data_IF_370960493716
#
_entry.id   IF_370960493716
#
_cell.length_a   1.000
_cell.length_b   1.000
_cell.length_c   1.000
_cell.angle_alpha   90.00
_cell.angle_beta   90.00
_cell.angle_gamma   90.00
#
_symmetry.space_group_name_H-M   'P 1'
#
loop_
_entity.id
_entity.type
_entity.pdbx_description
1 polymer ?
#
# COMPACT_ATOMS: atom_id res chain seq x y z
N UNK A 1 36.81 -23.58 9.34
CA UNK A 1 36.03 -23.24 10.88
C UNK A 1 34.65 -23.07 10.72
N UNK A 2 34.25 -23.88 11.01
CA UNK A 2 32.73 -24.54 11.01
C UNK A 2 31.99 -23.92 12.48
N UNK A 3 31.01 -22.62 11.89
CA UNK A 3 30.35 -21.97 13.54
C UNK A 3 28.94 -22.80 13.32
N UNK A 4 27.97 -23.01 14.07
CA UNK A 4 27.46 -23.83 13.79
C UNK A 4 25.92 -22.70 14.79
N UNK A 5 24.72 -22.69 14.30
CA UNK A 5 24.19 -21.90 14.64
C UNK A 5 23.64 -22.12 16.05
N UNK A 6 23.54 -21.21 17.08
CA UNK A 6 23.21 -21.54 18.34
C UNK A 6 21.71 -21.00 18.51
N UNK A 7 20.56 -22.45 18.87
CA UNK A 7 19.45 -21.90 19.28
C UNK A 7 19.45 -21.13 20.59
N UNK A 8 18.89 -19.91 20.46
CA UNK A 8 18.04 -19.04 21.69
C UNK A 8 17.46 -19.79 22.17
N UNK A 9 17.60 -20.54 23.41
CA UNK A 9 16.39 -21.36 24.70
C UNK A 9 15.73 -20.12 25.03
N UNK A 10 14.82 -19.42 24.81
CA UNK A 10 14.09 -18.92 25.91
C UNK A 10 13.61 -20.00 26.96
N UNK A 11 14.64 -19.38 28.18
CA UNK A 11 13.99 -19.64 29.17
C UNK A 11 12.89 -18.92 30.17
N UNK A 12 11.15 -19.10 30.24
CA UNK A 12 10.72 -18.63 31.10
C UNK A 12 11.23 -19.03 32.78
N UNK A 13 11.66 -17.86 33.73
CA UNK A 13 11.35 -17.55 34.57
C UNK A 13 10.79 -16.51 35.26
N UNK A 14 10.03 -17.51 36.12
CA UNK A 14 8.34 -17.24 37.17
C UNK A 14 9.47 -17.29 38.29
N UNK A 15 9.40 -15.54 38.26
CA UNK A 15 9.10 -14.80 40.15
C UNK A 15 9.64 -13.62 39.91
N UNK A 16 8.10 -12.43 40.19
CA UNK A 16 7.73 -11.62 40.69
C UNK A 16 6.81 -11.45 41.11
N UNK A 17 6.36 -11.57 42.75
CA UNK A 17 5.19 -10.90 43.29
C UNK A 17 5.09 -9.56 43.02
N UNK A 18 3.64 -9.79 42.99
CA UNK A 18 2.94 -8.36 42.90
C UNK A 18 2.32 -8.36 44.05
N UNK A 19 2.27 -6.97 45.08
CA UNK A 19 1.86 -7.24 45.89
C UNK A 19 0.50 -6.21 45.77
N UNK A 20 -0.82 -6.60 46.75
CA UNK A 20 -2.06 -5.92 47.21
C UNK A 20 -1.30 -4.66 47.17
N UNK A 21 -2.02 -3.64 46.39
CA UNK A 21 -2.18 -1.90 47.56
C UNK A 21 -3.57 -2.09 47.71
N UNK A 22 -3.65 -1.73 49.21
CA UNK A 22 -5.07 -1.92 49.48
C UNK A 22 -5.56 -0.53 49.26
N UNK A 23 -6.69 -0.34 48.65
CA UNK A 23 -7.34 1.27 48.43
C UNK A 23 -8.08 1.66 49.70
N UNK A 24 -6.86 2.51 50.41
CA UNK A 24 -8.14 3.39 51.35
C UNK A 24 -8.61 4.93 50.47
N UNK A 25 -10.15 4.81 50.41
CA UNK A 25 -10.26 6.24 50.21
C UNK A 25 -9.75 7.39 51.10
N UNK A 26 -10.27 8.30 50.24
CA UNK A 26 -10.28 9.71 51.04
C UNK A 26 -11.66 10.50 50.68
N UNK A 27 -12.80 11.00 51.16
CA UNK A 27 -13.89 11.48 51.45
C UNK A 27 -13.55 13.32 50.71
N UNK A 28 -14.75 13.65 50.36
CA UNK A 28 -14.86 14.98 50.38
C UNK A 28 -14.00 15.70 49.38
N UNK A 29 -14.80 15.98 47.91
CA UNK A 29 -15.54 17.43 47.51
C UNK A 29 -14.60 18.30 46.68
N UNK A 30 -14.25 18.00 44.73
CA UNK A 30 -14.28 19.19 44.10
C UNK A 30 -13.86 19.16 42.76
N UNK A 31 -14.75 19.33 41.98
CA UNK A 31 -14.40 19.23 40.38
C UNK A 31 -13.79 17.83 39.98
N UNK A 32 -14.85 16.91 39.89
CA UNK A 32 -14.30 15.97 38.73
C UNK A 32 -14.63 16.57 36.87
N UNK A 33 -13.85 17.00 36.82
CA UNK A 33 -13.77 17.61 35.24
C UNK A 33 -13.92 15.66 34.64
N UNK A 34 -14.88 14.85 33.99
CA UNK A 34 -14.44 13.91 33.55
C UNK A 34 -13.87 13.71 32.28
N UNK A 35 -12.61 12.58 33.01
CA UNK A 35 -11.53 12.35 31.87
C UNK A 35 -12.77 11.65 30.62
N UNK A 36 -12.99 12.58 29.97
CA UNK A 36 -13.67 11.79 28.45
C UNK A 36 -12.69 10.82 28.26
N UNK A 37 -13.22 9.02 28.66
CA UNK A 37 -12.13 7.83 28.25
C UNK A 37 -13.21 7.86 26.72
N UNK A 38 -11.88 7.99 25.70
CA UNK A 38 -11.86 7.89 24.50
C UNK A 38 -12.16 6.54 24.36
N UNK A 39 -13.67 7.01 23.73
CA UNK A 39 -14.80 5.68 23.16
C UNK A 39 -14.51 4.96 22.05
N UNK A 40 -13.07 5.09 21.61
CA UNK A 40 -12.62 3.85 20.73
C UNK A 40 -11.08 3.38 20.94
N UNK A 41 -10.78 2.34 21.76
CA UNK A 41 -9.36 1.82 21.55
C UNK A 41 -8.82 1.63 20.33
N UNK A 42 -9.50 2.02 19.78
CA UNK A 42 -8.18 1.01 18.04
C UNK A 42 -7.44 2.65 17.75
N UNK A 43 -8.92 3.58 17.79
CA UNK A 43 -7.42 5.09 17.17
C UNK A 43 -6.28 5.50 18.55
N UNK A 44 -6.51 4.87 19.64
CA UNK A 44 -5.14 5.03 20.95
C UNK A 44 -4.37 4.31 20.06
N UNK A 45 -4.99 2.94 19.85
CA UNK A 45 -3.53 1.91 19.87
C UNK A 45 -3.21 2.04 18.41
N UNK A 46 -4.04 2.66 17.19
CA UNK A 46 -3.27 3.26 16.06
C UNK A 46 -2.51 4.06 15.71
N UNK A 47 -2.73 5.14 17.02
CA UNK A 47 -1.98 5.95 16.68
C UNK A 47 -0.52 5.86 17.69
N UNK A 48 -0.27 4.85 18.80
CA UNK A 48 0.39 4.02 19.41
C UNK A 48 1.39 3.56 18.47
N UNK A 49 0.89 2.80 17.53
CA UNK A 49 1.99 1.97 16.38
C UNK A 49 2.05 2.81 15.54
N UNK A 50 1.23 4.12 15.13
CA UNK A 50 2.19 4.98 14.26
C UNK A 50 3.44 5.81 14.78
N UNK A 51 3.21 6.01 16.37
CA UNK A 51 4.23 6.57 16.79
C UNK A 51 5.86 5.83 16.80
N UNK A 52 5.64 4.38 16.46
CA UNK A 52 6.79 3.61 16.66
C UNK A 52 7.08 3.01 15.70
N UNK A 53 6.41 3.48 14.05
CA UNK A 53 6.93 3.47 12.90
C UNK A 53 8.36 4.80 12.84
N UNK A 54 9.01 3.99 12.39
CA UNK A 54 10.37 4.68 12.10
C UNK A 54 10.24 5.71 10.90
N UNK A 55 10.41 7.21 11.01
CA UNK A 55 10.43 8.08 9.48
C UNK A 55 12.24 8.90 9.97
N UNK A 56 12.32 9.27 8.45
CA UNK A 56 13.08 9.88 8.86
C UNK A 56 13.73 11.48 9.60
N UNK A 57 12.29 11.85 9.62
CA UNK A 57 12.18 12.79 11.00
C UNK A 57 11.65 12.61 12.55
N UNK A 58 11.77 11.59 12.75
CA UNK A 58 11.82 10.69 13.74
C UNK A 58 12.26 9.71 14.07
N UNK A 59 13.38 9.66 15.62
CA UNK A 59 13.91 8.80 16.17
C UNK A 59 13.01 7.88 17.15
N UNK A 60 12.93 7.09 17.16
CA UNK A 60 12.09 5.65 17.66
C UNK A 60 12.89 4.93 18.56
N UNK A 61 12.75 5.47 20.00
CA UNK A 61 13.41 4.56 21.38
C UNK A 61 12.77 3.19 21.15
N UNK A 62 14.24 2.41 21.46
CA UNK A 62 13.37 1.03 22.12
C UNK A 62 12.20 0.65 22.85
N UNK A 63 11.96 1.48 23.25
CA UNK A 63 10.61 1.27 24.61
C UNK A 63 9.55 1.51 23.58
N UNK A 64 9.50 2.88 22.89
CA UNK A 64 8.49 3.19 21.75
C UNK A 64 7.92 1.96 20.77
N UNK A 65 9.17 1.53 20.43
CA UNK A 65 9.34 0.27 19.36
C UNK A 65 8.13 -1.37 20.07
N UNK A 66 9.12 -1.33 21.42
CA UNK A 66 8.01 -2.01 22.37
C UNK A 66 6.50 -1.44 22.53
N UNK A 67 6.14 -0.34 22.47
CA UNK A 67 5.25 0.14 22.91
C UNK A 67 3.94 -0.28 21.57
N UNK A 68 4.33 0.61 20.20
CA UNK A 68 4.08 -0.19 18.87
C UNK A 68 3.47 -1.52 18.31
N UNK A 69 4.60 -2.29 18.87
CA UNK A 69 4.24 -3.94 18.78
C UNK A 69 3.31 -4.49 19.71
N UNK A 70 3.09 -3.67 21.22
CA UNK A 70 2.04 -4.28 22.00
C UNK A 70 0.62 -3.48 21.28
N UNK A 71 0.37 -2.34 20.56
CA UNK A 71 -0.66 -1.54 20.18
C UNK A 71 -0.81 -2.51 18.96
N UNK A 72 0.09 -2.55 17.85
CA UNK A 72 -0.05 -3.54 16.89
C UNK A 72 -0.93 -5.15 16.48
N UNK A 73 -0.32 -5.66 18.36
CA UNK A 73 -0.87 -6.89 18.72
C UNK A 73 -2.43 -6.75 19.00
N UNK A 74 -2.81 -5.57 19.68
CA UNK A 74 -3.97 -5.53 20.43
C UNK A 74 -4.87 -5.37 19.03
N UNK A 75 -4.36 -4.58 17.71
CA UNK A 75 -5.18 -4.11 16.65
C UNK A 75 -5.96 -5.72 15.88
N UNK A 76 -4.25 -6.82 15.71
CA UNK A 76 -4.68 -7.99 15.28
C UNK A 76 -6.01 -8.41 15.99
N UNK A 77 -5.73 -8.69 17.58
CA UNK A 77 -6.59 -9.50 18.09
C UNK A 77 -8.09 -8.85 17.69
N UNK A 78 -8.50 -7.26 17.08
CA UNK A 78 -9.50 -7.20 17.38
C UNK A 78 -9.96 -7.92 16.21
N UNK A 79 -9.25 -8.14 15.13
CA UNK A 79 -9.29 -9.02 13.98
C UNK A 79 -10.38 -7.88 12.90
N UNK A 80 -11.49 -8.97 12.59
CA UNK A 80 -12.62 -7.84 12.16
C UNK A 80 -13.29 -6.69 12.10
N UNK A 81 -13.13 -6.65 13.76
CA UNK A 81 -13.71 -5.38 14.47
C UNK A 81 -12.48 -4.37 13.87
N UNK A 82 -11.44 -4.72 13.89
CA UNK A 82 -10.82 -3.32 13.39
C UNK A 82 -10.77 -3.21 11.95
N UNK A 83 -11.35 -3.49 10.93
CA UNK A 83 -11.36 -3.55 9.08
C UNK A 83 -12.07 -2.10 9.43
N UNK A 84 -13.43 -1.96 10.15
CA UNK A 84 -14.11 -0.37 9.79
C UNK A 84 -13.21 0.94 10.08
N UNK A 85 -12.36 0.81 11.09
CA UNK A 85 -11.39 2.08 11.52
C UNK A 85 -10.01 1.60 10.89
N UNK A 86 -9.72 0.74 10.17
CA UNK A 86 -8.87 1.25 9.74
C UNK A 86 -8.96 1.20 8.04
N UNK A 87 -10.04 0.98 7.68
CA UNK A 87 -10.08 1.37 5.86
C UNK A 87 -10.44 2.78 6.23
N UNK A 88 -11.28 3.71 6.92
CA UNK A 88 -11.15 4.67 7.02
C UNK A 88 -9.76 5.75 7.10
N UNK A 89 -8.24 4.68 7.63
CA UNK A 89 -7.02 5.37 7.11
C UNK A 89 -6.71 5.79 5.80
N UNK A 90 -7.75 4.80 4.83
CA UNK A 90 -7.10 5.19 3.56
C UNK A 90 -8.03 6.47 3.16
N UNK A 91 -8.67 7.20 3.82
CA UNK A 91 -8.84 8.38 3.24
C UNK A 91 -8.35 10.02 4.14
N UNK A 92 -6.91 9.14 4.73
CA UNK A 92 -6.26 10.33 5.44
C UNK A 92 -5.36 10.98 4.60
N UNK A 93 -4.88 12.41 4.52
CA UNK A 93 -3.99 12.66 4.11
C UNK A 93 -2.69 12.19 3.89
N UNK A 94 -1.92 11.50 4.80
CA UNK A 94 -1.08 11.06 5.20
C UNK A 94 -0.85 9.59 4.79
N UNK A 95 0.19 9.54 3.73
CA UNK A 95 0.33 8.54 3.12
C UNK A 95 0.54 7.14 4.13
N UNK A 96 1.53 7.60 5.15
CA UNK A 96 2.37 6.76 6.18
C UNK A 96 0.66 6.53 7.16
N UNK A 97 -0.05 7.07 7.27
CA UNK A 97 -1.65 6.23 8.02
C UNK A 97 -1.84 5.43 7.02
N UNK A 98 -2.20 5.88 5.76
CA UNK A 98 -2.66 4.80 4.77
C UNK A 98 -1.98 3.16 4.37
N UNK A 99 -0.58 3.37 4.39
CA UNK A 99 0.29 2.13 4.24
C UNK A 99 0.16 1.38 5.82
N UNK A 100 0.41 2.03 6.78
CA UNK A 100 0.23 1.20 7.97
C UNK A 100 -1.12 0.35 7.96
N UNK A 101 -2.28 0.94 8.18
CA UNK A 101 -3.67 0.55 7.93
C UNK A 101 -3.31 -0.38 6.93
N UNK A 102 -3.43 -0.34 5.77
CA UNK A 102 -3.16 -1.29 4.86
C UNK A 102 -2.44 -2.60 5.14
N UNK A 103 -1.02 -2.36 5.70
CA UNK A 103 -0.63 -3.60 6.71
C UNK A 103 -0.75 -4.17 7.23
N UNK A 104 -1.74 -3.65 8.40
CA UNK A 104 -2.73 -4.35 9.19
C UNK A 104 -3.62 -4.87 8.75
N UNK A 105 -4.32 -4.26 7.79
CA UNK A 105 -5.13 -5.31 7.23
C UNK A 105 -4.95 -6.68 6.39
N UNK A 106 -3.81 -6.35 5.90
CA UNK A 106 -3.30 -7.77 5.20
C UNK A 106 -3.05 -9.04 6.37
N UNK A 107 -2.27 -8.25 7.45
CA UNK A 107 -1.63 -9.32 8.31
C UNK A 107 -3.27 -9.68 9.41
N UNK A 108 -4.30 -8.78 9.38
CA UNK A 108 -5.41 -9.68 9.76
C UNK A 108 -6.28 -10.52 8.75
N UNK A 109 -5.47 -10.29 7.57
CA UNK A 109 -6.15 -11.54 6.69
C UNK A 109 -7.18 -11.52 6.56
N UNK A 110 -7.77 -12.88 5.25
CA UNK A 110 -8.60 -12.95 4.50
C UNK A 110 -10.37 -12.60 4.83
N UNK A 111 -9.83 -12.80 6.72
CA UNK A 111 -11.50 -12.44 6.85
C UNK A 111 -12.07 -10.96 7.08
N UNK A 112 -10.71 -9.86 6.44
CA UNK A 112 -11.84 -8.70 6.18
C UNK A 112 -12.11 -8.64 5.16
N UNK A 113 -12.68 -9.49 4.23
CA UNK A 113 -12.97 -9.49 2.80
C UNK A 113 -14.74 -9.02 3.25
N UNK A 114 -15.76 -9.61 4.27
CA UNK A 114 -16.99 -9.36 4.45
C UNK A 114 -17.06 -8.04 4.60
N UNK A 115 -16.04 -7.33 5.72
CA UNK A 115 -16.43 -6.25 5.89
C UNK A 115 -15.91 -4.79 5.72
N UNK A 116 -14.66 -5.04 4.84
CA UNK A 116 -14.47 -4.40 3.36
C UNK A 116 -15.27 -4.33 2.28
N UNK A 117 -16.19 -5.25 2.11
CA UNK A 117 -17.09 -4.96 0.84
C UNK A 117 -18.55 -4.60 1.68
N UNK A 118 -18.53 -4.74 2.79
CA UNK A 118 -20.04 -4.06 3.56
C UNK A 118 -19.44 -2.53 3.30
N UNK A 119 -18.54 -1.92 3.53
CA UNK A 119 -18.04 -0.69 3.90
C UNK A 119 -17.53 -0.23 2.91
N UNK A 120 -17.72 -0.71 1.62
CA UNK A 120 -17.09 -0.20 0.46
C UNK A 120 -17.87 1.15 0.04
N UNK A 121 -19.44 1.20 0.07
CA UNK A 121 -20.18 2.32 -0.16
C UNK A 121 -19.85 3.54 0.70
N UNK A 122 -19.55 3.26 2.16
CA UNK A 122 -19.41 4.40 2.62
C UNK A 122 -17.77 5.26 2.60
N UNK A 123 -16.79 4.69 1.80
CA UNK A 123 -15.43 5.11 1.22
C UNK A 123 -15.25 6.24 0.39
N UNK A 124 -14.54 7.09 0.49
CA UNK A 124 -14.24 7.99 -0.55
C UNK A 124 -13.60 6.85 -1.96
N UNK A 125 -13.71 7.46 -2.99
CA UNK A 125 -13.72 6.66 -4.25
C UNK A 125 -11.85 6.34 -4.32
N UNK A 126 -10.90 7.37 -3.69
CA UNK A 126 -10.10 6.68 -3.84
C UNK A 126 -9.51 5.19 -2.75
N UNK A 127 -10.31 6.00 -1.40
CA UNK A 127 -10.22 4.47 -0.47
C UNK A 127 -11.05 3.07 -0.79
N UNK A 128 -12.01 3.43 -1.83
CA UNK A 128 -12.51 2.08 -2.42
C UNK A 128 -11.60 1.45 -3.41
N UNK A 129 -10.34 2.38 -3.69
CA UNK A 129 -9.50 1.24 -4.75
C UNK A 129 -8.85 0.57 -3.77
N UNK A 130 -7.86 0.93 -2.52
CA UNK A 130 -7.47 0.50 -1.41
C UNK A 130 -7.95 -0.66 -1.34
N UNK A 131 -9.74 -0.89 -0.85
CA UNK A 131 -10.40 -1.46 -0.19
C UNK A 131 -10.42 -2.88 -1.68
N UNK A 132 -10.59 -2.42 -2.33
CA UNK A 132 -11.18 -3.41 -3.83
C UNK A 132 -9.55 -4.34 -4.00
N UNK A 133 -8.56 -3.22 -3.82
CA UNK A 133 -7.03 -3.89 -4.06
C UNK A 133 -7.07 -5.12 -3.00
N UNK A 134 -7.50 -4.45 -1.47
CA UNK A 134 -7.07 -5.34 -0.50
C UNK A 134 -8.39 -6.69 -0.83
N UNK A 135 -9.26 -6.65 -0.62
CA UNK A 135 -10.57 -7.21 -1.13
C UNK A 135 -9.44 -8.59 -2.08
N UNK A 136 -9.04 -7.97 -3.73
CA UNK A 136 -8.32 -8.73 -4.37
C UNK A 136 -7.34 -9.74 -4.21
N UNK A 137 -6.50 -9.00 -3.23
CA UNK A 137 -5.43 -9.99 -2.84
C UNK A 137 -5.60 -11.11 -1.92
N UNK A 138 -6.85 -10.88 -1.33
CA UNK A 138 -7.55 -12.31 -0.66
C UNK A 138 -8.65 -12.92 -1.76
N UNK A 139 -8.58 -12.62 -2.97
CA UNK A 139 -9.32 -13.60 -3.82
C UNK A 139 -11.13 -13.22 -4.00
N UNK A 140 -11.03 -11.87 -3.04
CA UNK A 140 -12.31 -12.13 -3.84
C UNK A 140 -12.53 -11.23 -5.32
N UNK A 141 -13.73 -12.57 -5.95
CA UNK A 141 -13.51 -11.99 -7.13
C UNK A 141 -14.34 -10.36 -8.00
N UNK A 142 -15.51 -10.10 -6.85
CA UNK A 142 -16.07 -9.05 -7.51
C UNK A 142 -15.08 -7.65 -7.60
N UNK A 143 -14.16 -7.94 -6.68
CA UNK A 143 -12.95 -6.41 -6.46
C UNK A 143 -12.57 -6.02 -7.42
N UNK A 144 -12.14 -6.55 -8.68
CA UNK A 144 -11.55 -6.84 -9.82
C UNK A 144 -12.96 -6.09 -10.82
N UNK A 145 -14.40 -6.22 -10.41
CA UNK A 145 -15.27 -5.84 -10.85
C UNK A 145 -15.66 -3.97 -10.92
N UNK A 146 -15.29 -4.16 -9.22
CA UNK A 146 -15.11 -2.69 -8.29
C UNK A 146 -14.34 -1.93 -9.22
N UNK A 147 -13.35 -2.39 -9.04
CA UNK A 147 -11.92 -1.20 -10.37
C UNK A 147 -12.05 -1.42 -11.51
N UNK A 148 -13.14 -2.19 -12.58
CA UNK A 148 -13.21 -1.82 -13.42
C UNK A 148 -14.48 -0.78 -13.75
N UNK A 149 -15.78 -1.01 -12.83
CA UNK A 149 -16.59 0.57 -12.25
C UNK A 149 -15.90 1.64 -12.23
N UNK A 150 -14.35 1.89 -11.80
CA UNK A 150 -13.81 3.12 -11.29
C UNK A 150 -13.23 3.65 -12.74
N UNK A 151 -12.68 2.60 -13.20
CA UNK A 151 -12.25 3.15 -14.92
C UNK A 151 -13.40 4.10 -15.69
N UNK A 152 -14.54 4.33 -15.27
CA UNK A 152 -15.52 5.14 -15.98
C UNK A 152 -15.85 6.58 -14.88
N UNK A 153 -15.19 6.60 -13.81
CA UNK A 153 -14.97 7.92 -12.59
C UNK A 153 -14.56 9.32 -13.87
N UNK A 154 -15.74 10.31 -13.60
CA UNK A 154 -15.56 11.58 -13.93
C UNK A 154 -14.45 12.07 -13.36
N UNK A 155 -13.66 11.96 -12.14
CA UNK A 155 -12.70 12.09 -11.47
C UNK A 155 -11.11 11.47 -12.59
N UNK A 156 -10.84 12.33 -13.00
CA UNK A 156 -9.25 11.66 -13.88
C UNK A 156 -8.23 10.97 -12.69
N UNK A 157 -8.18 11.51 -11.71
CA UNK A 157 -7.20 10.96 -10.57
C UNK A 157 -7.55 9.70 -9.94
N UNK A 158 -8.94 9.13 -9.89
CA UNK A 158 -9.75 8.38 -9.74
C UNK A 158 -9.75 7.09 -11.42
N UNK A 159 -9.99 7.46 -11.77
CA UNK A 159 -9.45 7.00 -12.89
C UNK A 159 -8.26 5.86 -13.60
N UNK A 160 -7.06 6.91 -13.43
CA UNK A 160 -6.14 6.49 -13.06
C UNK A 160 -5.27 6.15 -12.18
N UNK A 161 -5.80 6.03 -10.88
CA UNK A 161 -5.45 5.01 -10.19
C UNK A 161 -5.63 3.83 -9.91
N UNK A 162 -7.12 3.59 -10.34
CA UNK A 162 -8.38 2.12 -10.58
C UNK A 162 -7.11 1.32 -12.03
N UNK A 163 -6.42 2.49 -12.48
CA UNK A 163 -5.74 1.63 -14.00
C UNK A 163 -4.88 0.92 -13.13
N UNK A 164 -4.25 1.88 -12.62
CA UNK A 164 -3.03 1.42 -12.19
C UNK A 164 -2.94 0.05 -10.98
N UNK A 165 -4.29 -0.36 -10.44
CA UNK A 165 -4.57 -1.07 -9.38
C UNK A 165 -4.70 -1.97 -10.17
N UNK A 166 -5.81 -2.12 -11.11
CA UNK A 166 -6.02 -3.08 -11.97
C UNK A 166 -4.56 -3.51 -12.72
N UNK A 167 -3.98 -2.80 -13.40
CA UNK A 167 -2.75 -3.33 -14.19
C UNK A 167 -1.58 -4.09 -13.65
N UNK A 168 -1.72 -3.20 -12.59
CA UNK A 168 -0.51 -4.15 -11.41
C UNK A 168 -0.73 -4.95 -10.71
N UNK A 169 -1.80 -5.16 -10.36
CA UNK A 169 -2.45 -6.20 -9.35
C UNK A 169 -2.60 -7.89 -10.60
N UNK A 170 -2.43 -7.45 -12.10
CA UNK A 170 -2.42 -8.53 -12.70
C UNK A 170 -3.48 -9.15 -13.46
N UNK A 171 -4.60 -8.83 -12.77
CA UNK A 171 -6.07 -10.21 -12.59
C UNK A 171 -6.82 -9.06 -13.69
N UNK A 172 -6.48 -8.18 -14.81
CA UNK A 172 -7.25 -7.41 -15.81
C UNK A 172 -8.49 -8.39 -17.15
N UNK A 173 -9.70 -8.49 -16.81
CA UNK A 173 -10.63 -9.28 -17.77
C UNK A 173 -10.22 -7.98 -19.26
N UNK A 174 -10.47 -9.27 -19.66
CA UNK A 174 -10.03 -8.38 -21.37
C UNK A 174 -11.22 -7.77 -21.77
N UNK A 175 -12.85 -7.55 -21.32
CA UNK A 175 -13.14 -6.41 -21.53
C UNK A 175 -12.96 -5.01 -20.60
N UNK A 176 -11.98 -4.81 -19.60
CA UNK A 176 -11.54 -4.03 -19.27
C UNK A 176 -10.41 -3.26 -19.76
N UNK A 177 -9.28 -4.55 -20.53
CA UNK A 177 -7.70 -3.84 -21.05
C UNK A 177 -8.01 -2.79 -22.04
N UNK A 178 -9.14 -2.56 -22.63
CA UNK A 178 -9.01 -1.38 -23.42
C UNK A 178 -8.77 -0.14 -22.78
N UNK A 179 -10.09 0.36 -21.67
CA UNK A 179 -10.62 1.40 -20.88
C UNK A 179 -9.24 1.38 -19.79
N UNK A 180 -8.64 -0.09 -19.13
CA UNK A 180 -7.36 0.38 -18.20
C UNK A 180 -6.45 0.97 -19.03
N UNK A 181 -5.90 0.55 -20.32
CA UNK A 181 -4.85 0.95 -21.21
C UNK A 181 -4.98 2.96 -21.94
N UNK A 182 -5.92 2.98 -22.05
CA UNK A 182 -6.75 4.15 -22.06
C UNK A 182 -6.70 5.26 -20.92
N UNK A 183 -6.96 4.85 -19.72
CA UNK A 183 -7.05 6.11 -18.47
C UNK A 183 -5.27 5.87 -18.19
N UNK A 184 -4.71 4.50 -18.50
CA UNK A 184 -3.10 4.72 -18.45
C UNK A 184 -2.42 5.72 -19.41
N UNK A 185 -2.99 5.81 -20.59
CA UNK A 185 -2.27 6.27 -22.02
C UNK A 185 -2.62 7.97 -21.08
N UNK A 186 -3.80 7.96 -20.62
CA UNK A 186 -4.24 9.70 -20.39
C UNK A 186 -3.43 10.08 -19.15
N UNK A 187 -3.29 9.06 -18.07
CA UNK A 187 -2.54 9.38 -16.76
C UNK A 187 -1.14 10.04 -17.11
N UNK A 188 -0.71 9.56 -18.58
CA UNK A 188 1.12 10.07 -18.81
C UNK A 188 0.83 11.87 -18.47
N UNK A 189 -0.25 12.37 -18.84
CA UNK A 189 -0.42 13.72 -18.75
C UNK A 189 -0.67 14.15 -17.27
N UNK A 190 -0.37 13.68 -16.16
CA UNK A 190 -1.17 13.21 -14.93
C UNK A 190 0.55 14.02 -14.19
N UNK A 191 -0.10 15.39 -13.71
CA UNK A 191 1.13 16.07 -12.63
C UNK A 191 0.69 15.48 -11.39
N UNK A 192 0.35 14.59 -11.20
CA UNK A 192 -0.39 14.21 -9.73
C UNK A 192 0.18 13.25 -9.40
N UNK A 193 0.75 13.10 -7.83
CA UNK A 193 1.50 12.00 -7.42
C UNK A 193 0.57 11.39 -6.48
N UNK A 194 1.37 9.77 -6.40
CA UNK A 194 0.18 9.03 -5.94
C UNK A 194 0.15 9.01 -4.92
N UNK A 195 -0.78 9.15 -4.00
CA UNK A 195 -1.44 9.33 -2.54
C UNK A 195 -0.38 10.20 -2.09
N UNK A 196 0.13 10.93 -2.66
CA UNK A 196 1.19 12.49 -1.92
C UNK A 196 2.52 11.22 -1.24
N UNK A 197 2.95 10.70 -2.25
CA UNK A 197 4.65 9.79 -2.20
C UNK A 197 5.04 10.49 -2.87
N UNK A 198 6.27 10.04 -2.98
CA UNK A 198 7.05 10.93 -4.19
C UNK A 198 7.04 10.21 -5.49
N UNK A 199 6.58 9.36 -5.61
CA UNK A 199 5.85 8.89 -7.15
C UNK A 199 4.93 9.46 -7.75
N UNK A 200 5.09 9.73 -9.26
CA UNK A 200 4.28 10.46 -10.08
C UNK A 200 3.28 9.16 -10.04
N UNK A 201 2.07 10.05 -10.93
CA UNK A 201 0.50 8.52 -11.34
C UNK A 201 1.54 9.05 -13.08
N UNK A 202 2.37 9.83 -13.63
CA UNK A 202 2.54 9.82 -14.98
C UNK A 202 3.69 8.23 -15.36
N UNK A 203 4.25 8.33 -14.72
CA UNK A 203 5.86 7.70 -14.30
C UNK A 203 5.69 6.09 -14.18
N UNK A 204 4.32 6.41 -12.84
CA UNK A 204 3.81 4.67 -12.82
C UNK A 204 2.75 3.88 -13.48
N UNK A 205 2.02 5.34 -14.80
CA UNK A 205 1.54 4.63 -15.77
C UNK A 205 2.44 4.43 -16.83
N UNK A 206 3.80 4.82 -16.94
CA UNK A 206 4.29 4.70 -18.15
C UNK A 206 4.76 3.03 -18.02
N UNK A 207 5.06 3.11 -16.96
CA UNK A 207 5.89 1.66 -16.21
C UNK A 207 4.72 0.47 -16.35
N UNK A 208 3.78 0.87 -15.87
CA UNK A 208 2.47 -0.36 -16.17
C UNK A 208 2.59 -0.65 -17.67
N UNK A 209 2.19 0.67 -18.60
CA UNK A 209 2.31 0.62 -20.28
C UNK A 209 3.39 -0.43 -20.30
N UNK A 210 4.78 0.11 -19.80
CA UNK A 210 5.54 -1.17 -20.70
C UNK A 210 6.00 -2.56 -20.53
N UNK A 211 5.71 -2.62 -18.73
CA UNK A 211 5.76 -3.84 -18.57
C UNK A 211 4.36 -4.71 -18.96
N UNK A 212 3.43 -4.36 -18.75
CA UNK A 212 2.35 -4.96 -19.29
C UNK A 212 1.84 -5.60 -20.81
N UNK A 213 2.01 -4.20 -21.29
CA UNK A 213 2.04 -4.06 -22.92
C UNK A 213 3.87 -4.87 -23.52
N UNK A 214 4.65 -5.27 -23.56
CA UNK A 214 5.68 -4.93 -23.74
C UNK A 214 6.64 -4.07 -24.89
N UNK A 215 5.39 -2.64 -25.61
CA UNK A 215 6.27 -1.90 -25.65
C UNK A 215 7.54 -0.98 -25.48
N UNK A 216 8.19 -0.62 -26.26
CA UNK A 216 9.21 -0.42 -26.32
C UNK A 216 9.12 1.01 -26.42
N UNK A 217 8.66 1.90 -24.70
CA UNK A 217 8.41 3.51 -24.91
C UNK A 217 9.55 3.99 -24.38
N UNK A 218 10.40 3.26 -23.98
CA UNK A 218 11.87 3.35 -22.87
C UNK A 218 12.82 3.15 -23.66
N UNK A 219 13.89 4.07 -23.22
CA UNK A 219 15.63 3.24 -23.88
C UNK A 219 16.09 2.27 -23.25
N UNK A 220 16.34 1.25 -23.59
CA UNK A 220 16.99 -0.16 -23.83
C UNK A 220 17.27 -0.09 -21.96
N UNK A 221 18.73 0.97 -21.98
CA UNK A 221 19.21 1.83 -20.53
C UNK A 221 18.64 2.39 -19.13
N UNK A 222 17.18 2.36 -19.60
CA UNK A 222 16.00 2.77 -18.43
C UNK A 222 15.39 1.82 -17.91
N UNK A 223 15.85 0.68 -16.99
CA UNK A 223 15.10 0.03 -16.76
C UNK A 223 14.58 0.13 -16.10
N UNK A 224 12.86 -0.31 -16.20
CA UNK A 224 11.76 -0.09 -14.97
C UNK A 224 11.90 -1.00 -13.96
N UNK A 225 12.09 0.06 -12.39
CA UNK A 225 11.78 -1.01 -11.44
C UNK A 225 10.75 -0.59 -10.38
N UNK A 226 9.96 -1.64 -9.72
CA UNK A 226 9.11 -1.33 -9.05
C UNK A 226 9.54 -1.72 -7.58
N UNK A 227 9.10 -0.63 -6.67
CA UNK A 227 9.54 -0.40 -5.34
C UNK A 227 8.65 -1.02 -4.14
N UNK A 228 8.48 -1.30 -2.98
CA UNK A 228 8.11 -1.02 -2.13
C UNK A 228 8.47 -0.45 -0.91
N UNK A 229 7.62 0.21 -0.23
CA UNK A 229 7.38 1.69 0.27
C UNK A 229 8.16 1.19 1.51
N UNK A 230 8.31 -0.06 2.43
CA UNK A 230 8.52 0.24 4.01
C UNK A 230 10.33 -0.51 3.68
N UNK A 231 10.58 -1.26 3.00
CA UNK A 231 11.82 -1.43 2.99
C UNK A 231 12.57 -1.52 1.78
N UNK A 232 12.23 -1.08 0.86
CA UNK A 232 13.14 -0.95 -0.94
C UNK A 232 13.39 -2.48 -1.36
N UNK A 233 13.03 -3.78 -0.74
CA UNK A 233 13.22 -4.97 -0.64
C UNK A 233 12.28 -5.77 -1.11
N UNK A 234 12.23 -6.40 -2.15
CA UNK A 234 11.56 -7.47 -2.95
C UNK A 234 10.85 -8.33 -2.19
N UNK A 235 9.96 -8.85 -2.40
CA UNK A 235 8.98 -8.95 -3.53
C UNK A 235 7.31 -8.62 -3.52
N UNK A 236 6.59 -7.79 -4.67
CA UNK A 236 5.17 -7.41 -4.62
C UNK A 236 3.94 -8.22 -5.14
N UNK A 237 3.16 -8.58 -4.76
CA UNK A 237 1.89 -7.56 -5.80
C UNK A 237 0.79 -7.18 -4.56
N UNK A 238 1.57 -7.02 -3.31
CA UNK A 238 0.32 -6.59 -2.46
C UNK A 238 -0.54 -5.27 -2.21
N UNK A 239 0.42 -4.25 -2.58
CA UNK A 239 0.43 -3.00 -2.42
C UNK A 239 -0.59 -2.42 -3.93
N UNK A 240 -1.92 -1.79 -3.80
CA UNK A 240 -2.66 -1.25 -4.45
C UNK A 240 -1.85 -0.16 -5.74
N UNK A 241 -1.50 0.51 -5.56
CA UNK A 241 -0.39 1.22 -6.31
C UNK A 241 1.11 0.64 -6.75
N UNK A 242 1.49 0.68 -7.66
CA UNK A 242 3.11 0.60 -8.58
C UNK A 242 3.72 1.59 -8.06
N UNK A 243 4.50 1.77 -7.29
CA UNK A 243 5.72 2.75 -6.91
C UNK A 243 6.96 2.32 -8.32
N UNK A 244 7.19 3.03 -9.06
CA UNK A 244 7.89 3.00 -9.95
C UNK A 244 9.11 3.51 -10.40
N UNK A 245 10.08 3.62 -10.59
CA UNK A 245 11.03 4.63 -11.29
C UNK A 245 10.66 5.71 -12.39
N UNK A 246 10.45 6.91 -11.71
CA UNK A 246 9.91 8.05 -12.65
C UNK A 246 10.94 8.33 -13.87
N UNK A 247 10.94 7.70 -14.90
CA UNK A 247 11.56 8.34 -15.82
C UNK A 247 11.27 9.19 -16.72
N UNK A 248 9.60 9.15 -16.72
CA UNK A 248 8.81 10.12 -17.46
C UNK A 248 8.97 11.96 -16.68
N UNK A 249 8.98 12.02 -15.62
CA UNK A 249 9.20 12.98 -14.69
C UNK A 249 10.35 13.54 -15.08
N UNK A 250 11.78 12.71 -14.52
CA UNK A 250 13.38 12.78 -14.38
C UNK A 250 13.07 13.48 -16.23
N UNK A 251 12.66 13.05 -17.49
CA UNK A 251 13.04 13.34 -18.48
C UNK A 251 12.85 14.85 -18.89
N UNK A 252 13.98 15.25 -19.81
CA UNK A 252 13.69 16.37 -20.47
C UNK A 252 12.47 17.14 -21.28
N UNK A 253 11.86 17.86 -21.44
CA UNK A 253 10.63 18.78 -21.94
C UNK A 253 10.60 17.81 -23.39
N UNK A 254 11.51 17.67 -24.39
CA UNK A 254 11.26 16.98 -25.35
C UNK A 254 11.32 15.90 -25.40
N UNK A 255 11.81 15.21 -24.45
CA UNK A 255 12.22 13.90 -24.41
C UNK A 255 10.40 13.16 -23.78
N UNK A 256 10.74 14.15 -22.72
CA UNK A 256 9.05 13.86 -22.20
C UNK A 256 7.79 13.35 -22.77
N UNK A 257 7.80 14.89 -24.18
CA UNK A 257 7.00 14.86 -25.19
C UNK A 257 6.93 13.77 -26.36
N UNK A 258 8.28 13.39 -26.42
CA UNK A 258 8.69 12.47 -27.37
C UNK A 258 7.90 10.70 -26.82
N UNK A 259 8.22 10.13 -25.38
CA UNK A 259 7.60 9.49 -24.95
C UNK A 259 6.16 9.54 -24.88
N UNK A 260 5.87 10.45 -24.67
CA UNK A 260 3.36 10.72 -24.58
C UNK A 260 3.25 10.59 -25.89
N UNK A 261 3.96 11.38 -26.97
CA UNK A 261 3.99 10.96 -27.98
C UNK A 261 4.13 9.59 -29.02
N UNK A 262 5.01 8.68 -28.50
CA UNK A 262 5.20 7.50 -29.08
C UNK A 262 3.73 6.25 -28.45
N UNK A 263 3.99 6.61 -26.78
CA UNK A 263 2.60 5.83 -26.15
C UNK A 263 1.11 6.14 -27.04
N UNK A 264 0.88 7.88 -27.25
CA UNK A 264 -0.46 7.80 -28.14
C UNK A 264 -0.36 7.13 -29.25
N UNK A 265 0.97 7.37 -30.44
CA UNK A 265 1.08 6.88 -31.52
C UNK A 265 0.81 5.69 -31.61
N UNK A 266 1.52 4.75 -30.72
CA UNK A 266 0.81 3.40 -30.43
C UNK A 266 -0.43 2.90 -30.33
N UNK A 267 -1.06 4.10 -29.05
CA UNK A 267 -2.13 3.26 -28.61
C UNK A 267 -3.40 3.82 -29.65
N UNK A 268 -3.52 4.77 -30.65
CA UNK A 268 -3.95 5.11 -31.60
C UNK A 268 -3.96 4.16 -32.87
N UNK A 269 -2.68 3.60 -32.85
CA UNK A 269 -2.30 2.58 -34.44
C UNK A 269 -3.65 1.60 -34.57
N UNK A 270 -4.05 1.49 -35.75
CA UNK A 270 -5.01 1.06 -36.68
C UNK A 270 -4.27 -0.62 -36.14
N UNK A 271 -5.35 -1.79 -36.18
CA UNK A 271 -5.04 -2.97 -35.49
C UNK A 271 -4.54 -3.23 -34.49
N UNK A 272 -3.92 -2.40 -33.49
CA UNK A 272 -3.26 -2.92 -32.74
C UNK A 272 -3.76 -4.03 -31.68
N UNK A 273 -3.43 -4.97 -31.14
CA UNK A 273 -3.98 -5.86 -30.70
C UNK A 273 -3.25 -5.77 -29.27
N UNK A 274 -4.30 -6.15 -28.40
CA UNK A 274 -4.35 -5.59 -26.71
C UNK A 274 -4.12 -6.97 -26.25
N UNK A 275 -2.95 -7.29 -25.44
CA UNK A 275 -2.92 -8.18 -24.20
C UNK A 275 -1.97 -7.41 -22.98
N UNK A 276 -3.02 -7.68 -22.00
CA UNK A 276 -1.83 -7.49 -21.12
C UNK A 276 -1.40 -8.73 -20.12
N UNK A 277 0.06 -8.41 -20.19
CA UNK A 277 0.62 -9.36 -19.47
C UNK A 277 0.76 -9.43 -17.80
N UNK A 278 0.63 -10.25 -16.57
CA UNK A 278 1.05 -9.93 -15.67
C UNK A 278 2.00 -9.17 -15.27
N UNK A 279 2.53 -7.98 -14.85
CA UNK A 279 3.71 -7.50 -14.45
C UNK A 279 4.47 -8.55 -13.55
N UNK A 280 5.90 -8.64 -14.09
CA UNK A 280 6.91 -9.57 -13.38
C UNK A 280 7.49 -8.68 -12.96
N UNK A 281 7.75 -8.35 -11.42
CA UNK A 281 8.73 -7.16 -10.90
C UNK A 281 9.82 -7.68 -11.18
N UNK A 282 10.49 -7.23 -12.13
CA UNK A 282 11.91 -7.81 -12.27
C UNK A 282 13.35 -7.95 -11.40
N UNK A 283 13.32 -9.09 -10.31
CA UNK A 283 14.32 -8.85 -9.35
C UNK A 283 15.33 -9.35 -10.10
N UNK A 284 16.54 -8.50 -9.51
CA UNK A 284 17.92 -8.40 -9.23
C UNK A 284 18.35 -10.10 -8.53
N UNK A 285 17.72 -10.59 -8.99
CA UNK A 285 18.37 -12.36 -8.22
C UNK A 285 20.52 -12.14 -8.47
N UNK A 286 20.79 -10.97 -9.14
CA UNK A 286 22.43 -11.18 -9.36
C UNK A 286 22.99 -10.32 -8.41
N UNK A 287 22.27 -9.49 -7.84
CA UNK A 287 23.00 -7.88 -6.63
C UNK A 287 23.08 -8.68 -5.60
N UNK A 288 21.77 -9.40 -4.83
CA UNK A 288 21.76 -9.86 -3.85
C UNK A 288 22.79 -11.39 -3.52
N UNK A 289 23.34 -11.73 -4.90
CA UNK A 289 24.36 -12.78 -4.68
C UNK A 289 25.80 -12.31 -4.61
N UNK A 290 25.95 -11.06 -4.99
CA UNK A 290 26.98 -10.55 -4.97
C UNK A 290 27.45 -9.91 -3.59
N UNK A 291 26.86 -9.59 -2.83
CA UNK A 291 27.10 -9.39 -1.02
C UNK A 291 27.02 -10.53 -0.56
N UNK A 292 27.27 -12.25 -0.96
CA UNK A 292 27.03 -13.07 0.00
C UNK A 292 27.74 -13.73 -0.86
N UNK A 293 29.07 -13.25 -1.49
CA UNK A 293 30.70 -14.26 -1.58
C UNK A 293 31.12 -14.19 0.25
N UNK A 294 31.90 -15.38 0.46
CA UNK A 294 32.88 -15.06 1.28
C UNK A 294 34.19 -14.35 1.10
#
# INVERSE_FOLDING_TARGET
MIIRPVAIVVFVSATASCGLIACTAPSDGAGAQGVQVNENPMDEWFAIYLAGIPSPDRQVTSAAMAEAQHARAAILEMGERAVGPLSRRWESSSFTEKDAAWDLVLEIGPAVVPELRRRAHELSPTARIWAASARHHFGDATAVGDLVAMLKSETPHVRHLAALALVFQGDVPPSAEEPAVAALVDALHSEAKLESTAFSVAGAALACLVAATGQPLLPPDKPIRFYNYVAFAFPPPVHPFPFASDYLGDAPPDERAAIVAAAEAWWNAPGRTLSLRPIQPTWPRAELDASSRP
#
